data_IF_875519959001
#
_entry.id   IF_875519959001
#
_cell.length_a   1.000
_cell.length_b   1.000
_cell.length_c   1.000
_cell.angle_alpha   90.00
_cell.angle_beta   90.00
_cell.angle_gamma   90.00
#
_symmetry.space_group_name_H-M   'P 1'
#
loop_
_entity.id
_entity.type
_entity.pdbx_description
1 polymer ?
#
# COMPACT_ATOMS: atom_id res chain seq x y z
N UNK A 1 -20.55 -19.58 54.12
CA UNK A 1 -20.11 -19.25 52.64
C UNK A 1 -18.39 -19.46 53.15
N UNK A 2 -18.06 -19.88 52.18
CA UNK A 2 -16.58 -20.53 51.88
C UNK A 2 -15.53 -19.30 51.76
N UNK A 3 -14.62 -18.84 52.43
CA UNK A 3 -13.98 -17.96 51.79
C UNK A 3 -12.93 -18.34 50.63
N UNK A 4 -12.67 -19.47 51.04
CA UNK A 4 -11.83 -20.00 49.25
C UNK A 4 -12.71 -19.71 48.43
N UNK A 5 -14.04 -19.74 48.13
CA UNK A 5 -14.93 -19.24 47.08
C UNK A 5 -15.14 -18.60 46.61
N UNK A 6 -15.22 -17.53 47.42
CA UNK A 6 -15.34 -15.93 47.10
C UNK A 6 -13.76 -15.74 46.64
N UNK A 7 -12.75 -15.81 47.28
CA UNK A 7 -11.37 -15.62 46.14
C UNK A 7 -11.12 -15.83 45.04
N UNK A 8 -11.66 -17.16 44.91
CA UNK A 8 -11.76 -17.85 43.21
C UNK A 8 -12.61 -16.90 42.60
N UNK A 9 -13.51 -16.63 42.83
CA UNK A 9 -14.52 -15.54 41.90
C UNK A 9 -13.41 -14.16 41.77
N UNK A 10 -12.98 -13.69 42.99
CA UNK A 10 -12.29 -12.51 42.75
C UNK A 10 -10.88 -12.69 41.68
N UNK A 11 -10.63 -13.66 41.63
CA UNK A 11 -9.21 -14.23 40.64
C UNK A 11 -9.71 -14.40 39.27
N UNK A 12 -10.90 -14.73 39.13
CA UNK A 12 -11.39 -15.39 37.66
C UNK A 12 -11.68 -13.66 37.10
N UNK A 13 -12.47 -12.89 38.00
CA UNK A 13 -12.84 -11.48 37.78
C UNK A 13 -11.42 -10.86 36.93
N UNK A 14 -10.67 -10.99 37.67
CA UNK A 14 -9.39 -10.37 37.97
C UNK A 14 -8.25 -10.71 36.70
N UNK A 15 -8.45 -11.98 36.31
CA UNK A 15 -8.01 -12.78 35.13
C UNK A 15 -8.85 -11.96 33.31
N UNK A 16 -10.49 -11.71 33.98
CA UNK A 16 -11.48 -11.43 32.65
C UNK A 16 -11.23 -9.96 32.26
N UNK A 17 -11.06 -9.17 33.68
CA UNK A 17 -10.36 -8.02 33.29
C UNK A 17 -9.10 -7.70 32.65
N UNK A 18 -8.10 -8.37 32.82
CA UNK A 18 -7.03 -8.60 32.52
C UNK A 18 -7.00 -9.09 30.74
N UNK A 19 -8.01 -9.94 30.96
CA UNK A 19 -7.77 -10.51 29.05
C UNK A 19 -8.53 -9.24 28.27
N UNK A 20 -8.67 -8.53 28.96
CA UNK A 20 -9.60 -7.33 27.94
C UNK A 20 -8.50 -6.22 27.73
N UNK A 21 -7.63 -6.17 28.55
CA UNK A 21 -6.88 -5.50 27.75
C UNK A 21 -5.67 -5.42 26.99
N UNK A 22 -6.05 -7.03 26.69
CA UNK A 22 -4.58 -7.33 25.39
C UNK A 22 -5.56 -7.11 24.08
N UNK A 23 -6.92 -6.90 24.42
CA UNK A 23 -7.12 -6.87 23.26
C UNK A 23 -6.41 -5.14 22.06
N UNK A 24 -5.50 -5.69 21.63
CA UNK A 24 -5.00 -4.00 21.01
C UNK A 24 -5.90 -3.65 19.65
N UNK A 25 -5.74 -2.62 19.85
CA UNK A 25 -6.41 -1.64 18.95
C UNK A 25 -5.54 -2.37 17.53
N UNK A 26 -6.58 -2.97 16.77
CA UNK A 26 -6.13 -2.85 15.45
C UNK A 26 -6.37 -1.91 14.96
N UNK A 27 -5.13 -0.72 14.32
CA UNK A 27 -4.80 0.41 13.69
C UNK A 27 -5.48 -0.43 12.10
N UNK A 28 -6.62 -0.36 11.92
CA UNK A 28 -6.89 -0.71 10.14
C UNK A 28 -5.85 0.29 9.52
N UNK A 29 -5.23 -0.12 8.69
CA UNK A 29 -4.25 1.19 8.00
C UNK A 29 -5.12 1.83 7.26
N UNK A 30 -5.54 3.27 7.79
CA UNK A 30 -6.41 4.20 6.97
C UNK A 30 -5.75 3.98 5.90
N UNK A 31 -5.93 2.90 4.56
CA UNK A 31 -6.31 2.81 3.11
C UNK A 31 -6.62 4.84 2.93
N UNK A 32 -5.64 5.28 2.10
CA UNK A 32 -6.60 6.48 1.58
C UNK A 32 -8.05 6.00 1.26
N UNK A 33 -9.44 6.82 1.82
CA UNK A 33 -10.36 6.06 1.79
C UNK A 33 -10.44 5.83 0.55
N UNK A 34 -11.29 5.03 -0.14
CA UNK A 34 -12.27 4.91 -1.40
C UNK A 34 -13.29 5.95 -1.40
N UNK A 35 -12.55 7.46 -1.22
CA UNK A 35 -13.44 8.69 -1.08
C UNK A 35 -13.12 9.13 -2.16
N UNK A 36 -14.31 10.10 -2.31
CA UNK A 36 -14.47 11.18 -3.53
C UNK A 36 -13.07 12.47 -3.54
N UNK A 37 -12.26 11.97 -3.44
CA UNK A 37 -10.80 13.18 -3.63
C UNK A 37 -9.22 11.99 -4.05
N UNK A 38 -8.39 12.87 -4.33
CA UNK A 38 -7.44 12.57 -5.01
C UNK A 38 -6.22 12.44 -4.10
N UNK A 39 -6.06 10.99 -4.14
CA UNK A 39 -4.76 10.56 -3.03
C UNK A 39 -3.82 10.64 -3.91
N UNK A 40 -1.96 10.76 -3.15
CA UNK A 40 -1.12 11.17 -4.34
C UNK A 40 0.01 10.40 -3.19
N UNK A 41 0.60 9.29 -3.66
CA UNK A 41 1.94 8.52 -2.67
C UNK A 41 2.92 8.88 -3.66
N UNK A 42 4.26 9.41 -3.06
CA UNK A 42 5.40 9.20 -3.48
C UNK A 42 6.15 7.84 -2.70
N UNK A 43 5.82 7.42 -3.62
CA UNK A 43 6.72 5.72 -3.13
C UNK A 43 8.32 5.86 -2.85
N UNK A 44 9.13 5.27 -1.98
CA UNK A 44 10.52 5.68 -1.93
C UNK A 44 11.06 4.74 -2.94
N UNK A 45 11.85 5.05 -3.68
CA UNK A 45 12.80 4.30 -4.94
C UNK A 45 14.45 5.00 -5.17
N UNK A 46 14.94 5.91 -4.08
CA UNK A 46 15.73 6.23 -4.25
C UNK A 46 15.91 7.77 -4.48
N UNK A 47 16.97 7.96 -5.78
CA UNK A 47 16.93 9.23 -6.15
C UNK A 47 16.18 9.52 -7.14
N UNK A 48 15.21 8.56 -8.08
CA UNK A 48 14.16 9.10 -8.92
C UNK A 48 13.24 8.52 -8.20
N UNK A 49 11.95 8.75 -9.12
CA UNK A 49 10.55 8.94 -8.67
C UNK A 49 9.96 8.07 -8.95
N UNK A 50 8.59 7.73 -8.25
CA UNK A 50 7.72 6.78 -8.64
C UNK A 50 6.71 7.13 -7.72
N UNK A 51 5.40 8.08 -8.24
CA UNK A 51 4.23 8.59 -7.25
C UNK A 51 3.10 7.84 -8.03
N UNK A 52 2.18 7.28 -6.89
CA UNK A 52 0.73 6.59 -7.47
C UNK A 52 0.46 7.33 -6.79
N UNK A 53 -0.82 7.71 -7.98
CA UNK A 53 -1.92 8.76 -8.20
C UNK A 53 -3.01 7.74 -7.59
N UNK A 54 -4.82 8.03 -6.84
CA UNK A 54 -5.40 7.47 -6.51
C UNK A 54 -6.72 7.87 -6.59
N UNK A 55 -7.89 8.16 -7.32
CA UNK A 55 -8.55 9.08 -7.84
C UNK A 55 -10.10 8.01 -8.23
N UNK A 56 -11.24 8.24 -7.15
CA UNK A 56 -12.58 7.79 -7.31
C UNK A 56 -12.64 6.07 -7.48
N UNK A 57 -11.10 5.13 -6.99
CA UNK A 57 -11.14 3.81 -7.51
C UNK A 57 -10.27 3.62 -8.65
N UNK A 58 -9.74 4.54 -9.42
CA UNK A 58 -8.80 4.49 -10.40
C UNK A 58 -7.28 4.84 -10.19
N UNK A 59 -6.37 3.83 -10.17
CA UNK A 59 -5.12 4.25 -10.19
C UNK A 59 -4.32 4.43 -11.24
N UNK A 60 -3.04 5.20 -11.49
CA UNK A 60 -2.31 5.36 -12.45
C UNK A 60 -0.99 5.89 -11.57
N UNK A 61 0.71 5.49 -12.57
CA UNK A 61 1.93 6.16 -11.57
C UNK A 61 2.09 6.67 -12.67
N UNK A 62 3.36 7.70 -11.60
CA UNK A 62 3.77 8.40 -12.64
C UNK A 62 5.40 8.05 -11.84
N UNK A 63 6.17 7.50 -13.30
CA UNK A 63 7.49 7.70 -13.20
C UNK A 63 7.39 5.86 -12.28
N UNK A 64 8.31 5.32 -12.25
CA UNK A 64 8.67 3.59 -11.52
C UNK A 64 9.64 3.47 -10.89
N UNK A 65 10.55 4.35 -10.52
CA UNK A 65 12.04 3.88 -10.24
C UNK A 65 13.13 3.53 -11.21
N UNK A 66 13.87 2.38 -10.15
CA UNK A 66 14.77 1.79 -10.94
C UNK A 66 14.33 0.17 -11.30
N UNK A 67 14.96 -0.49 -11.73
CA UNK A 67 14.55 -1.81 -12.47
C UNK A 67 14.25 -2.62 -11.14
N UNK A 68 15.39 -2.22 -9.88
CA UNK A 68 14.95 -3.38 -8.60
C UNK A 68 14.02 -3.28 -7.52
N UNK A 69 13.45 -2.22 -7.95
CA UNK A 69 11.95 -1.74 -7.30
C UNK A 69 11.16 -2.05 -7.38
N UNK A 70 10.79 -2.74 -8.37
CA UNK A 70 9.89 -3.70 -9.56
C UNK A 70 9.19 -4.02 -8.45
N UNK A 71 9.48 -5.31 -7.73
CA UNK A 71 8.94 -6.48 -6.94
C UNK A 71 8.21 -6.03 -5.85
N UNK A 72 9.21 -4.87 -5.36
CA UNK A 72 8.73 -3.99 -4.24
C UNK A 72 7.30 -2.71 -4.75
N UNK A 73 7.09 -1.94 -6.10
CA UNK A 73 6.49 -1.74 -6.22
C UNK A 73 5.16 -2.69 -6.79
N UNK A 74 4.78 -3.57 -7.36
CA UNK A 74 3.87 -4.48 -7.42
C UNK A 74 3.45 -4.81 -5.95
N UNK A 75 4.53 -5.21 -4.77
CA UNK A 75 3.74 -5.78 -3.74
C UNK A 75 2.94 -4.50 -3.28
N UNK A 76 3.65 -3.58 -3.03
CA UNK A 76 2.24 -2.38 -2.34
C UNK A 76 1.63 -1.78 -3.46
N UNK A 77 1.17 -2.08 -4.85
CA UNK A 77 0.44 -1.72 -5.54
C UNK A 77 -0.63 -3.04 -5.20
N UNK A 78 -0.25 -4.16 -4.97
CA UNK A 78 -0.68 -5.55 -4.35
C UNK A 78 -1.82 -4.96 -3.04
N UNK A 79 -1.19 -4.41 -1.81
CA UNK A 79 -1.40 -4.37 -0.89
C UNK A 79 -2.58 -2.68 -0.92
N UNK A 80 -2.42 -2.05 -1.85
CA UNK A 80 -3.31 -1.11 -2.04
C UNK A 80 -4.95 -1.50 -2.61
N UNK A 81 -4.86 -2.67 -2.92
CA UNK A 81 -5.54 -3.34 -3.25
C UNK A 81 -5.95 -3.18 -5.70
N UNK A 82 -5.08 -2.24 -5.65
CA UNK A 82 -4.68 -2.30 -7.27
C UNK A 82 -4.39 -3.52 -7.91
N UNK A 83 -5.25 -3.45 -8.77
CA UNK A 83 -4.59 -4.75 -9.82
C UNK A 83 -4.57 -4.22 -10.96
N UNK A 84 -5.05 -2.81 -11.76
CA UNK A 84 -4.69 -2.39 -13.06
C UNK A 84 -4.36 -0.57 -12.64
N UNK A 85 -4.16 -0.43 -13.67
CA UNK A 85 -3.57 0.74 -13.87
C UNK A 85 -4.12 1.58 -15.16
N UNK A 86 -4.75 2.79 -14.56
CA UNK A 86 -5.19 3.29 -15.86
C UNK A 86 -4.33 3.87 -16.94
N UNK A 87 -3.10 4.56 -16.33
CA UNK A 87 -2.17 4.98 -16.99
C UNK A 87 -0.54 4.41 -16.20
N UNK A 88 0.27 4.93 -17.20
CA UNK A 88 2.03 5.13 -16.29
C UNK A 88 2.24 6.66 -17.09
N UNK A 89 2.85 7.41 -16.53
CA UNK A 89 3.53 8.71 -17.14
C UNK A 89 4.69 8.50 -16.97
N UNK A 90 5.97 8.44 -18.22
CA UNK A 90 7.38 8.13 -17.74
C UNK A 90 7.73 9.60 -18.33
N UNK A 91 7.90 10.75 -17.16
CA UNK A 91 9.04 11.95 -17.38
C UNK A 91 10.32 12.15 -17.96
N UNK A 92 10.81 11.48 -18.04
CA UNK A 92 12.17 11.27 -18.83
C UNK A 92 12.94 10.32 -19.36
N UNK A 93 13.44 9.72 -19.69
CA UNK A 93 13.92 8.45 -20.11
C UNK A 93 15.18 8.24 -19.02
N UNK A 94 15.18 8.45 -17.71
CA UNK A 94 16.29 8.02 -17.26
C UNK A 94 15.87 6.93 -16.73
N UNK A 95 17.24 5.94 -16.08
CA UNK A 95 16.90 4.69 -15.82
C UNK A 95 16.24 4.61 -14.08
N UNK A 96 16.26 5.80 -13.47
CA UNK A 96 16.15 5.86 -11.74
C UNK A 96 14.28 6.63 -12.17
N UNK A 97 13.59 6.45 -13.33
CA UNK A 97 12.59 6.83 -13.89
C UNK A 97 11.59 5.86 -14.35
N UNK A 98 12.05 5.72 -15.26
CA UNK A 98 11.62 4.46 -16.17
C UNK A 98 11.98 2.70 -16.00
N UNK A 99 12.78 2.55 -15.22
CA UNK A 99 13.45 1.28 -14.82
C UNK A 99 12.77 0.18 -14.51
N UNK A 100 11.18 0.75 -13.45
CA UNK A 100 10.49 -0.72 -13.39
C UNK A 100 9.23 -0.74 -14.34
N UNK A 101 9.29 0.11 -15.40
CA UNK A 101 7.99 -0.40 -16.68
C UNK A 101 8.45 -1.38 -16.97
N UNK A 102 9.33 -1.56 -17.84
CA UNK A 102 9.29 -3.45 -18.63
C UNK A 102 9.09 -4.41 -17.23
N UNK A 103 9.45 -4.48 -16.02
CA UNK A 103 9.12 -5.05 -14.95
C UNK A 103 7.62 -5.02 -14.73
N UNK A 104 6.63 -4.27 -14.79
CA UNK A 104 5.44 -4.03 -14.38
C UNK A 104 4.95 -4.84 -15.40
N UNK A 105 5.00 -4.22 -16.70
CA UNK A 105 4.73 -4.85 -18.07
C UNK A 105 4.73 -6.46 -18.13
N UNK A 106 6.04 -6.89 -17.90
CA UNK A 106 5.96 -8.58 -17.74
C UNK A 106 5.54 -8.83 -16.59
N UNK A 107 5.13 -8.12 -15.84
CA UNK A 107 4.32 -8.89 -14.58
C UNK A 107 2.65 -9.43 -14.85
N UNK A 108 2.19 -8.91 -15.90
CA UNK A 108 1.05 -9.17 -16.61
C UNK A 108 -0.71 -8.09 -15.95
N UNK A 109 0.79 -7.39 -15.11
CA UNK A 109 -0.74 -6.18 -14.08
C UNK A 109 -1.47 -5.53 -15.73
N UNK A 110 -2.76 -5.42 -15.63
CA UNK A 110 -3.38 -4.57 -16.96
C UNK A 110 -3.01 -3.07 -17.03
N UNK A 111 -2.62 -2.74 -17.80
CA UNK A 111 -2.26 -0.99 -18.05
C UNK A 111 -2.91 -0.59 -19.59
N UNK A 112 -3.89 0.67 -18.85
CA UNK A 112 -4.51 1.02 -19.88
C UNK A 112 -3.80 2.14 -20.77
N UNK A 113 -2.77 2.70 -20.69
CA UNK A 113 -2.12 3.87 -21.33
C UNK A 113 -0.55 4.41 -20.90
N UNK A 114 0.55 3.95 -21.76
CA UNK A 114 1.72 4.05 -21.44
C UNK A 114 1.97 5.59 -21.91
N UNK A 115 2.03 6.37 -21.56
CA UNK A 115 2.44 7.73 -21.78
C UNK A 115 4.25 8.52 -21.77
N UNK A 116 4.76 8.35 -22.77
CA UNK A 116 5.95 8.77 -22.64
C UNK A 116 6.65 9.92 -23.90
N UNK A 117 8.06 10.33 -23.82
CA UNK A 117 8.26 11.37 -24.70
C UNK A 117 9.02 10.53 -26.06
N UNK A 118 8.83 11.36 -26.95
CA UNK A 118 9.49 10.82 -28.42
C UNK A 118 11.03 10.66 -28.36
N UNK A 119 11.51 12.09 -27.04
CA UNK A 119 12.91 12.37 -27.19
C UNK A 119 13.86 11.82 -26.52
N UNK A 120 14.49 10.52 -27.21
CA UNK A 120 15.88 9.69 -26.95
C UNK A 120 16.91 10.22 -26.59
#
# INVERSE_FOLDING_TARGET
MNILKKHRFILIYLLLIFSLLFTSCRSTPQHPASGRGLSVTFYPVGKGDCILLQCEGEAMLIDTGYSKNTDDILSYLSEQNIRSLSAIIATHPDKDHIGGIPGIISSGMDIGTLYKTDVV
#
